data_IF_682110254274
#
_entry.id   IF_682110254274
#
_cell.length_a   1.000
_cell.length_b   1.000
_cell.length_c   1.000
_cell.angle_alpha   90.00
_cell.angle_beta   90.00
_cell.angle_gamma   90.00
#
_symmetry.space_group_name_H-M   'P 1'
#
loop_
_entity.id
_entity.type
_entity.pdbx_description
1 polymer ?
#
# COMPACT_ATOMS: atom_id res chain seq x y z
N UNK A 1 -4.49 13.23 2.54
CA UNK A 1 -3.56 11.77 2.93
C UNK A 1 -5.17 11.14 2.94
N UNK A 2 -5.73 10.42 2.23
CA UNK A 2 -7.08 9.67 2.35
C UNK A 2 -6.42 7.82 2.47
N UNK A 3 -6.27 7.56 3.57
CA UNK A 3 -6.19 6.19 3.70
C UNK A 3 -7.02 5.38 3.21
N UNK A 4 -6.74 4.10 2.26
CA UNK A 4 -7.93 2.83 1.81
C UNK A 4 -8.13 2.46 2.86
N UNK A 5 -8.95 1.66 3.28
CA UNK A 5 -9.04 0.43 3.60
C UNK A 5 -8.69 -0.82 3.02
N UNK A 6 -7.84 -1.72 3.56
CA UNK A 6 -6.73 -2.89 2.72
C UNK A 6 -6.81 -3.87 3.57
N UNK A 7 -7.55 -4.44 4.36
CA UNK A 7 -7.41 -5.47 4.78
C UNK A 7 -7.53 -5.54 6.53
N UNK A 8 -7.88 -6.91 7.10
CA UNK A 8 -7.91 -7.06 8.29
C UNK A 8 -6.71 -7.87 8.85
N UNK A 9 -6.10 -7.29 9.78
CA UNK A 9 -4.98 -8.07 10.34
C UNK A 9 -5.34 -9.33 11.54
N UNK A 10 -5.42 -10.54 11.01
CA UNK A 10 -6.08 -11.80 12.10
C UNK A 10 -4.58 -11.80 12.79
N UNK A 11 -4.30 -11.86 14.20
CA UNK A 11 -3.39 -12.57 15.16
C UNK A 11 -4.14 -13.75 15.29
N UNK A 12 -4.09 -14.24 14.18
CA UNK A 12 -3.98 -15.98 14.73
C UNK A 12 -3.17 -16.89 14.15
N UNK A 13 -2.13 -16.55 15.52
CA UNK A 13 -0.71 -17.60 15.29
C UNK A 13 -0.71 -17.86 16.96
N UNK A 14 -1.79 -18.87 17.22
CA UNK A 14 -1.44 -20.03 18.47
C UNK A 14 -1.27 -21.23 18.10
N UNK A 15 -0.23 -21.57 18.15
CA UNK A 15 0.10 -23.34 18.35
C UNK A 15 -1.57 -23.91 17.92
N UNK A 16 -1.18 -24.89 16.88
CA UNK A 16 -2.11 -26.24 17.03
C UNK A 16 -1.43 -27.23 17.63
N UNK A 17 -1.80 -26.67 18.92
CA UNK A 17 -1.57 -28.32 19.89
C UNK A 17 -2.44 -27.65 21.05
N UNK A 18 -3.44 -28.37 22.32
CA UNK A 18 -3.54 -28.68 23.25
C UNK A 18 -4.78 -27.84 23.56
N UNK A 19 -5.75 -28.67 23.98
CA UNK A 19 -6.34 -28.15 25.31
C UNK A 19 -8.04 -27.39 25.00
N UNK A 20 -9.40 -27.95 24.63
CA UNK A 20 -9.94 -28.44 25.34
C UNK A 20 -10.68 -27.34 26.57
N UNK A 21 -11.75 -26.88 26.33
CA UNK A 21 -12.68 -26.57 27.66
C UNK A 21 -12.22 -24.85 28.02
N UNK A 22 -13.24 -24.09 27.74
CA UNK A 22 -12.50 -23.09 28.71
C UNK A 22 -13.27 -21.69 28.27
N UNK A 23 -14.94 -21.17 28.39
CA UNK A 23 -15.35 -19.86 28.34
C UNK A 23 -14.37 -18.59 28.56
N UNK A 24 -14.03 -18.07 27.43
CA UNK A 24 -13.57 -16.69 27.58
C UNK A 24 -13.29 -15.77 26.36
N UNK A 25 -14.17 -14.80 26.65
CA UNK A 25 -14.33 -13.52 25.09
C UNK A 25 -12.96 -13.39 24.56
N UNK A 26 -12.89 -14.26 23.43
CA UNK A 26 -12.09 -13.79 22.47
C UNK A 26 -12.45 -12.27 21.90
N UNK A 27 -11.75 -11.30 22.70
CA UNK A 27 -11.58 -10.17 22.02
C UNK A 27 -10.61 -9.85 20.75
N UNK A 28 -11.94 -10.26 19.50
CA UNK A 28 -11.20 -10.64 18.25
C UNK A 28 -11.18 -9.28 17.77
N UNK A 29 -9.63 -8.51 18.15
CA UNK A 29 -9.21 -7.07 18.07
C UNK A 29 -8.96 -7.22 16.44
N UNK A 30 -10.26 -6.97 15.73
CA UNK A 30 -10.18 -7.29 14.41
C UNK A 30 -10.07 -5.35 13.69
N UNK A 31 -8.39 -5.02 14.02
CA UNK A 31 -8.07 -3.72 13.89
C UNK A 31 -8.28 -3.70 12.19
N UNK A 32 -8.71 -2.68 11.39
CA UNK A 32 -9.04 -2.26 10.07
C UNK A 32 -7.78 -1.84 10.23
N UNK A 33 -6.83 -2.32 8.94
CA UNK A 33 -5.70 -1.80 8.70
C UNK A 33 -5.86 -0.48 7.30
N UNK A 34 -5.66 0.49 8.20
CA UNK A 34 -5.28 2.37 6.88
C UNK A 34 -4.16 1.83 6.13
N UNK A 35 -4.12 1.55 4.97
CA UNK A 35 -2.89 1.80 4.92
C UNK A 35 -2.75 2.50 4.22
N UNK A 36 -1.79 3.61 3.72
CA UNK A 36 -1.28 4.61 2.97
C UNK A 36 -1.00 4.24 1.79
N UNK A 37 -1.63 5.31 0.81
CA UNK A 37 -2.20 5.01 -0.69
C UNK A 37 -1.68 6.91 -1.18
N UNK A 38 -1.10 6.30 -2.57
CA UNK A 38 -0.76 7.49 -3.01
C UNK A 38 -0.86 7.47 -4.42
N UNK A 39 -1.34 8.93 -4.86
CA UNK A 39 -1.81 9.18 -7.20
C UNK A 39 -0.46 9.36 -7.29
N UNK A 40 -0.30 8.23 -8.43
CA UNK A 40 0.83 9.03 -9.24
C UNK A 40 -0.12 9.21 -10.83
N UNK A 41 0.10 10.74 -11.30
CA UNK A 41 -0.37 11.11 -12.39
C UNK A 41 0.25 10.90 -13.06
N UNK A 42 0.58 9.92 -14.64
CA UNK A 42 1.09 10.19 -15.71
C UNK A 42 0.36 11.23 -16.96
N UNK A 43 0.45 10.94 -18.01
CA UNK A 43 -0.23 11.81 -19.02
C UNK A 43 -1.19 11.18 -19.21
N UNK A 44 -1.64 9.71 -19.35
CA UNK A 44 -2.39 8.76 -19.96
C UNK A 44 -3.39 8.10 -18.57
N UNK A 45 -2.84 7.76 -17.44
CA UNK A 45 -3.40 7.14 -16.60
C UNK A 45 -2.90 7.63 -14.85
N UNK A 46 -3.82 7.73 -14.34
CA UNK A 46 -3.94 8.20 -12.95
C UNK A 46 -3.83 6.80 -11.85
N UNK A 47 -2.63 6.72 -11.39
CA UNK A 47 -2.10 5.12 -10.56
C UNK A 47 -2.65 5.50 -9.49
N UNK A 48 -3.31 4.67 -8.67
CA UNK A 48 -3.51 4.79 -7.25
C UNK A 48 -2.10 3.42 -6.65
N UNK A 49 -1.20 4.18 -5.68
CA UNK A 49 -0.35 2.65 -5.34
C UNK A 49 -0.29 2.93 -3.63
N UNK A 50 0.53 1.70 -3.71
CA UNK A 50 0.87 1.72 -2.21
C UNK A 50 2.09 0.94 -1.99
N UNK A 51 2.86 1.50 -1.17
CA UNK A 51 4.41 1.38 -0.81
C UNK A 51 4.43 -0.37 -0.43
N UNK A 52 5.20 -1.18 -0.61
CA UNK A 52 5.32 -2.44 -0.35
C UNK A 52 6.03 -3.26 0.80
N UNK A 53 6.72 -1.96 1.50
CA UNK A 53 7.71 -2.10 2.50
C UNK A 53 7.03 -1.95 3.75
N UNK A 54 5.97 -1.69 4.64
CA UNK A 54 5.71 -1.11 5.23
C UNK A 54 6.16 -1.63 7.11
N UNK A 55 7.56 -1.78 6.55
CA UNK A 55 8.36 -1.64 7.80
C UNK A 55 8.71 0.10 7.98
N UNK A 56 9.70 0.42 6.87
CA UNK A 56 10.18 1.79 6.40
C UNK A 56 9.34 2.74 5.51
N UNK A 57 7.78 2.98 5.80
CA UNK A 57 7.21 3.85 4.86
C UNK A 57 8.10 5.22 4.39
N UNK A 58 8.70 5.37 3.56
CA UNK A 58 9.48 6.53 3.01
C UNK A 58 7.89 7.53 2.48
N UNK A 59 7.86 8.60 3.09
CA UNK A 59 6.89 9.34 2.36
C UNK A 59 7.33 9.52 0.74
N UNK A 60 6.64 9.76 0.44
CA UNK A 60 6.76 10.11 -1.65
C UNK A 60 6.46 11.71 -1.08
N UNK A 61 7.56 12.50 -1.66
CA UNK A 61 7.12 13.97 -2.00
C UNK A 61 5.98 14.22 -2.55
N UNK A 62 5.00 14.82 -2.09
CA UNK A 62 3.66 15.53 -2.58
C UNK A 62 4.10 16.60 -3.52
N UNK A 63 3.21 16.80 -5.29
CA UNK A 63 3.72 17.41 -6.05
C UNK A 63 4.77 17.43 -6.73
N UNK A 64 5.81 16.51 -6.69
CA UNK A 64 7.17 16.22 -7.38
C UNK A 64 7.03 15.54 -8.50
N UNK A 65 7.94 15.35 -9.44
CA UNK A 65 7.97 14.93 -10.93
C UNK A 65 9.00 13.56 -10.06
N UNK A 66 8.26 11.98 -10.82
CA UNK A 66 9.06 10.44 -10.39
C UNK A 66 9.11 9.85 -12.00
N UNK A 67 10.02 9.15 -11.72
CA UNK A 67 10.37 8.50 -12.84
C UNK A 67 9.42 6.82 -12.19
N UNK A 68 9.15 6.20 -13.30
CA UNK A 68 8.86 4.64 -12.56
C UNK A 68 8.56 3.74 -13.99
N UNK A 69 8.76 2.49 -13.43
CA UNK A 69 9.11 1.64 -14.44
C UNK A 69 8.10 0.34 -14.06
N UNK A 70 7.47 -0.72 -14.58
CA UNK A 70 6.63 -1.95 -14.00
C UNK A 70 7.95 -2.73 -14.46
N UNK A 71 7.97 -4.03 -13.09
CA UNK A 71 8.71 -5.07 -12.98
C UNK A 71 7.65 -5.98 -12.83
N UNK A 72 7.32 -7.14 -13.35
CA UNK A 72 6.54 -8.07 -13.37
C UNK A 72 5.18 -7.49 -12.43
N UNK A 73 5.21 -7.90 -11.33
CA UNK A 73 4.02 -7.54 -10.09
C UNK A 73 3.86 -5.99 -9.36
N UNK A 74 5.07 -5.05 -9.61
CA UNK A 74 5.51 -4.00 -9.15
C UNK A 74 6.07 -2.75 -10.01
N UNK A 75 5.62 -2.05 -9.11
CA UNK A 75 6.29 -0.43 -9.81
C UNK A 75 7.08 0.09 -9.05
N UNK A 76 8.56 0.14 -9.85
CA UNK A 76 9.56 0.69 -9.54
C UNK A 76 9.48 2.30 -9.57
N UNK A 77 9.37 2.95 -8.64
CA UNK A 77 9.57 4.31 -8.74
C UNK A 77 10.83 5.08 -8.02
N UNK A 78 11.16 5.99 -8.34
CA UNK A 78 12.50 6.79 -8.15
C UNK A 78 11.85 8.32 -8.20
N UNK A 79 12.23 9.32 -7.29
CA UNK A 79 12.43 10.49 -7.57
C UNK A 79 13.73 11.24 -7.95
N UNK A 80 13.84 11.70 -9.13
CA UNK A 80 15.30 12.38 -8.96
C UNK A 80 16.34 13.66 -8.21
N UNK A 81 15.08 14.60 -7.85
CA UNK A 81 15.25 15.53 -7.16
C UNK A 81 15.20 15.38 -5.53
N UNK A 82 14.92 13.64 -5.13
CA UNK A 82 14.95 13.83 -3.90
C UNK A 82 16.10 12.97 -3.43
N UNK A 83 15.91 11.48 -2.57
CA UNK A 83 17.37 11.27 -2.22
C UNK A 83 17.65 9.81 -3.27
N UNK A 84 17.11 9.63 -4.48
CA UNK A 84 17.38 9.25 -6.11
C UNK A 84 16.97 7.74 -5.32
N UNK A 85 16.99 7.15 -4.72
CA UNK A 85 16.62 5.74 -4.36
C UNK A 85 15.24 5.13 -4.67
N UNK A 86 15.30 3.65 -5.52
CA UNK A 86 14.22 2.95 -5.97
C UNK A 86 13.47 2.78 -4.99
N UNK A 87 12.23 2.68 -5.29
CA UNK A 87 10.83 1.94 -4.16
C UNK A 87 10.16 1.28 -4.95
N UNK A 88 9.62 0.14 -4.25
CA UNK A 88 8.77 -0.61 -4.67
C UNK A 88 7.26 -0.35 -4.30
N UNK A 89 6.61 -0.22 -5.32
CA UNK A 89 4.89 -0.22 -5.02
C UNK A 89 3.77 -1.20 -5.46
N UNK A 90 2.92 -1.55 -4.88
CA UNK A 90 2.00 -2.08 -5.35
C UNK A 90 1.27 -1.17 -6.80
N UNK A 91 0.14 -1.41 -7.37
CA UNK A 91 -0.19 -1.04 -8.06
C UNK A 91 -1.92 -1.30 -7.28
N UNK A 92 -2.87 -0.57 -6.68
CA UNK A 92 -4.10 -0.51 -6.26
C UNK A 92 -4.92 -0.65 -7.66
N UNK A 93 -4.98 0.29 -8.31
CA UNK A 93 -5.87 0.89 -9.73
C UNK A 93 -5.36 1.72 -10.31
N UNK A 94 -5.48 1.72 -11.71
CA UNK A 94 -5.60 2.50 -12.94
C UNK A 94 -6.82 3.18 -13.73
N UNK A 95 -6.82 3.88 -13.30
CA UNK A 95 -7.97 4.88 -14.34
C UNK A 95 -6.98 5.72 -15.44
N UNK A 96 -8.13 5.62 -16.56
CA UNK A 96 -7.73 6.31 -17.75
C UNK A 96 -7.91 8.24 -17.22
N UNK A 97 -6.76 9.24 -17.39
CA UNK A 97 -6.84 10.59 -16.98
C UNK A 97 -8.14 11.09 -18.36
N UNK A 98 -9.40 11.23 -17.58
CA UNK A 98 -10.05 11.78 -18.77
C UNK A 98 -9.27 13.39 -19.56
N UNK A 99 -9.68 13.19 -20.82
CA UNK A 99 -9.00 14.60 -21.71
C UNK A 99 -9.80 15.42 -21.94
N UNK A 100 -11.64 14.53 -21.62
CA UNK A 100 -12.36 15.87 -22.54
C UNK A 100 -11.80 17.25 -21.99
N UNK A 101 -11.87 17.96 -23.11
CA UNK A 101 -11.33 19.31 -23.62
C UNK A 101 -12.24 19.74 -24.33
#
# INVERSE_FOLDING_TARGET
MTSAECGFSEKGAKSITGELLGTDDQHKQTKQLLCQEYTLKSREVLYRIRPRDDKHPVLLPIGETAQFRMKKDKMILRVPEGDGHEREYTVVSMTLVDKSK
#
